data_IF_832285071421
#
_entry.id   IF_832285071421
#
_cell.length_a   1.000
_cell.length_b   1.000
_cell.length_c   1.000
_cell.angle_alpha   90.00
_cell.angle_beta   90.00
_cell.angle_gamma   90.00
#
_symmetry.space_group_name_H-M   'P 1'
#
loop_
_entity.id
_entity.type
_entity.pdbx_description
1 polymer ?
#
# COMPACT_ATOMS: atom_id res chain seq x y z
N UNK A 1 -14.38 19.43 -33.04
CA UNK A 1 -15.29 18.52 -32.12
C UNK A 1 -14.27 17.83 -31.67
N UNK A 2 -13.84 18.33 -30.59
CA UNK A 2 -12.93 17.72 -29.30
C UNK A 2 -13.95 17.36 -27.97
N UNK A 3 -14.24 15.76 -28.06
CA UNK A 3 -15.05 14.80 -27.21
C UNK A 3 -13.98 14.90 -25.81
N UNK A 4 -13.55 15.61 -25.41
CA UNK A 4 -12.49 15.48 -23.92
C UNK A 4 -14.11 14.87 -23.01
N UNK A 5 -13.77 13.57 -23.00
CA UNK A 5 -14.31 12.75 -21.85
C UNK A 5 -13.81 12.95 -20.47
N UNK A 6 -14.05 13.67 -19.55
CA UNK A 6 -13.72 14.19 -18.56
C UNK A 6 -14.30 12.59 -17.73
N UNK A 7 -13.54 11.80 -17.40
CA UNK A 7 -13.76 10.74 -16.24
C UNK A 7 -13.74 11.57 -14.71
N UNK A 8 -14.58 12.19 -14.59
CA UNK A 8 -14.66 12.65 -13.15
C UNK A 8 -14.71 11.10 -11.65
N UNK A 9 -13.96 11.40 -11.30
CA UNK A 9 -13.29 10.63 -10.12
C UNK A 9 -14.34 10.44 -9.82
N UNK A 10 -15.10 9.46 -9.75
CA UNK A 10 -16.33 8.97 -8.39
C UNK A 10 -15.70 8.78 -6.97
N UNK A 11 -15.88 10.02 -6.49
CA UNK A 11 -16.10 9.99 -4.91
C UNK A 11 -17.14 9.30 -4.27
N UNK A 12 -16.63 7.79 -4.52
CA UNK A 12 -17.15 6.59 -3.21
C UNK A 12 -17.23 7.07 -2.10
N UNK A 13 -18.68 6.89 -1.04
CA UNK A 13 -19.06 7.55 0.26
C UNK A 13 -18.17 5.98 0.59
N UNK A 14 -17.33 6.29 1.81
CA UNK A 14 -16.81 5.19 2.10
C UNK A 14 -17.15 3.94 3.11
N UNK A 15 -17.72 3.29 2.19
CA UNK A 15 -17.40 1.76 3.27
C UNK A 15 -16.42 1.26 3.27
N UNK A 16 -15.42 0.94 4.20
CA UNK A 16 -14.71 -0.08 3.66
C UNK A 16 -14.59 -1.25 3.26
N UNK A 17 -15.79 -1.82 2.80
CA UNK A 17 -16.39 -3.02 2.06
C UNK A 17 -16.12 -2.67 0.78
N UNK A 18 -16.18 -1.58 0.33
CA UNK A 18 -16.16 -0.55 -1.34
C UNK A 18 -15.01 -1.28 -1.71
N UNK A 19 -13.64 -0.89 -1.05
CA UNK A 19 -12.41 -0.96 -1.45
C UNK A 19 -11.79 -2.40 -1.90
N UNK A 20 -12.27 -3.10 -1.24
CA UNK A 20 -12.14 -4.58 -0.73
C UNK A 20 -12.86 -5.68 -2.06
N UNK A 21 -13.86 -5.11 -2.60
CA UNK A 21 -14.85 -5.91 -3.40
C UNK A 21 -14.48 -5.26 -4.49
N UNK A 22 -13.80 -3.78 -4.81
CA UNK A 22 -13.14 -3.61 -6.21
C UNK A 22 -11.86 -3.95 -6.13
N UNK A 23 -11.04 -4.62 -5.69
CA UNK A 23 -9.91 -5.40 -5.87
C UNK A 23 -10.77 -6.70 -6.13
N UNK A 24 -10.85 -7.18 -5.49
CA UNK A 24 -11.78 -8.56 -5.86
C UNK A 24 -12.14 -8.56 -7.72
N UNK A 25 -13.15 -7.99 -7.11
CA UNK A 25 -13.97 -7.39 -8.80
C UNK A 25 -12.78 -7.08 -10.41
N UNK A 26 -11.57 -6.52 -9.70
CA UNK A 26 -10.79 -6.44 -10.64
C UNK A 26 -9.23 -7.19 -10.93
N UNK A 27 -9.73 -8.41 -10.08
CA UNK A 27 -8.61 -9.51 -10.14
C UNK A 27 -7.50 -8.81 -9.98
N UNK A 28 -7.08 -7.52 -8.79
CA UNK A 28 -5.88 -6.94 -8.84
C UNK A 28 -5.31 -7.65 -7.65
N UNK A 29 -3.99 -7.94 -7.24
CA UNK A 29 -3.26 -8.83 -6.77
C UNK A 29 -2.26 -8.57 -5.83
N UNK A 30 -1.83 -7.14 -6.75
CA UNK A 30 -0.39 -6.31 -5.73
C UNK A 30 -1.18 -4.60 -5.67
N UNK A 31 -0.91 -4.60 -4.74
CA UNK A 31 -1.97 -3.48 -3.93
C UNK A 31 -0.75 -2.37 -3.11
N UNK A 32 -0.25 -1.13 -3.85
CA UNK A 32 0.47 -0.06 -2.83
C UNK A 32 -0.37 1.12 -2.10
N UNK A 33 -0.29 0.86 -1.00
CA UNK A 33 -0.77 2.15 -0.13
C UNK A 33 -0.07 3.08 -0.16
N UNK A 34 -0.24 4.32 -0.31
CA UNK A 34 0.71 5.43 0.02
C UNK A 34 -0.63 7.02 0.14
N UNK A 35 0.32 8.16 0.64
CA UNK A 35 -0.29 8.94 0.71
C UNK A 35 0.20 10.58 0.08
N UNK A 36 -0.38 11.58 0.17
CA UNK A 36 0.17 12.96 -0.15
C UNK A 36 1.08 12.82 0.84
N UNK A 37 0.85 13.33 1.98
CA UNK A 37 1.95 13.08 3.04
C UNK A 37 2.00 12.32 4.12
N UNK A 38 3.05 12.67 5.13
CA UNK A 38 3.28 11.62 6.46
C UNK A 38 1.79 11.08 7.03
N UNK A 39 1.40 10.65 8.36
CA UNK A 39 1.03 10.59 9.31
C UNK A 39 -0.73 10.63 8.54
N UNK A 40 -0.92 10.21 7.30
CA UNK A 40 -2.20 9.70 6.84
C UNK A 40 -2.63 8.81 7.38
N UNK A 41 -2.02 7.55 7.75
CA UNK A 41 -2.06 6.52 8.06
C UNK A 41 -1.93 4.95 7.14
N UNK A 42 -1.69 5.15 5.93
CA UNK A 42 -0.92 4.29 5.34
C UNK A 42 -1.21 2.99 6.26
N UNK A 43 -0.42 2.72 7.04
CA UNK A 43 0.21 1.80 7.88
C UNK A 43 -1.31 1.19 8.50
N UNK A 44 -2.39 1.80 9.13
CA UNK A 44 -3.47 1.28 9.50
C UNK A 44 -3.93 0.61 8.43
N UNK A 45 -4.19 1.37 7.81
CA UNK A 45 -5.22 1.11 5.78
C UNK A 45 -4.85 -0.07 5.46
N UNK A 46 -3.25 -0.30 5.29
CA UNK A 46 -2.89 -1.32 5.02
C UNK A 46 -3.04 -2.80 5.84
N UNK A 47 -2.99 -2.32 7.03
CA UNK A 47 -3.45 -3.45 7.70
C UNK A 47 -4.53 -4.23 7.68
N UNK A 48 -5.66 -3.25 8.00
CA UNK A 48 -6.58 -3.14 7.48
C UNK A 48 -7.26 -3.85 6.47
N UNK A 49 -6.73 -3.18 5.33
CA UNK A 49 -7.27 -4.34 4.07
C UNK A 49 -6.52 -5.66 3.63
N UNK A 50 -5.15 -5.68 4.51
CA UNK A 50 -4.43 -7.08 4.49
C UNK A 50 -5.49 -8.29 5.10
N UNK A 51 -6.17 -7.56 6.48
CA UNK A 51 -7.11 -8.35 7.52
C UNK A 51 -8.49 -8.71 6.67
N UNK A 52 -8.70 -7.53 6.14
CA UNK A 52 -10.41 -7.68 5.28
C UNK A 52 -9.81 -8.90 4.13
N UNK A 53 -8.89 -8.75 3.12
CA UNK A 53 -8.45 -9.65 2.08
C UNK A 53 -8.37 -10.99 2.62
N UNK A 54 -7.86 -11.44 3.76
CA UNK A 54 -7.56 -12.87 4.09
C UNK A 54 -8.64 -13.38 5.03
N UNK A 55 -9.61 -12.56 5.06
CA UNK A 55 -11.28 -12.77 5.63
C UNK A 55 -11.72 -13.34 4.77
N UNK A 56 -11.47 -12.38 3.11
CA UNK A 56 -12.84 -12.78 2.23
C UNK A 56 -12.04 -13.61 1.40
N UNK A 57 -11.21 -13.87 1.33
CA UNK A 57 -10.37 -14.68 -0.05
C UNK A 57 -10.06 -16.39 0.89
N UNK A 58 -9.75 -17.54 -0.29
CA UNK A 58 -9.54 -18.22 0.02
C UNK A 58 -7.81 -18.68 0.15
N UNK A 59 -7.07 -17.34 -0.27
CA UNK A 59 -5.57 -17.86 -0.66
C UNK A 59 -4.58 -16.63 0.24
N UNK A 60 -3.60 -16.77 0.65
CA UNK A 60 -2.25 -16.53 1.62
C UNK A 60 -2.26 -14.82 1.20
N UNK A 61 -2.35 -13.84 2.23
CA UNK A 61 -2.18 -12.75 2.04
C UNK A 61 -0.50 -12.38 3.16
N UNK A 62 -0.31 -11.42 1.79
CA UNK A 62 1.06 -10.77 2.43
C UNK A 62 1.39 -9.44 2.61
N UNK A 63 1.39 -9.02 3.44
CA UNK A 63 2.00 -7.33 3.95
C UNK A 63 3.29 -6.96 3.98
N UNK A 64 3.40 -6.19 3.10
CA UNK A 64 5.18 -5.79 2.77
C UNK A 64 5.25 -4.19 3.48
N UNK A 65 6.23 -4.29 4.21
CA UNK A 65 6.59 -2.93 4.59
C UNK A 65 7.64 -2.62 4.10
N UNK A 66 7.44 -1.21 3.09
CA UNK A 66 8.54 -0.30 2.14
C UNK A 66 8.97 0.67 2.64
N UNK A 67 7.88 1.13 4.14
CA UNK A 67 8.60 2.46 4.38
C UNK A 67 9.54 2.62 4.88
N UNK A 68 10.28 3.73 4.48
CA UNK A 68 11.40 4.08 5.16
C UNK A 68 11.34 4.67 6.61
N UNK A 69 10.07 5.23 6.61
CA UNK A 69 9.99 6.10 7.77
C UNK A 69 10.65 5.50 9.71
N UNK A 70 11.17 6.50 10.44
CA UNK A 70 11.43 5.95 11.62
C UNK A 70 10.67 4.82 12.65
N UNK A 71 8.94 5.29 11.81
CA UNK A 71 8.10 4.32 13.09
C UNK A 71 7.31 3.57 12.26
N UNK A 72 8.20 2.76 10.97
CA UNK A 72 7.27 1.91 9.99
C UNK A 72 6.46 0.53 11.02
N UNK A 73 5.78 -0.23 9.72
CA UNK A 73 5.27 -1.02 10.71
C UNK A 73 6.68 -2.45 11.34
N UNK A 74 7.24 -2.53 10.41
CA UNK A 74 8.14 -3.29 10.95
C UNK A 74 8.89 -2.77 12.42
N UNK A 75 8.35 -1.29 12.80
CA UNK A 75 9.29 -1.40 14.16
C UNK A 75 8.02 -1.25 15.02
N UNK A 76 7.02 -1.00 14.54
CA UNK A 76 5.73 -1.23 15.26
C UNK A 76 5.57 -2.69 15.68
N UNK A 77 5.76 -3.44 14.99
CA UNK A 77 5.50 -4.86 15.15
C UNK A 77 6.62 -5.62 16.21
N UNK A 78 7.90 -4.61 16.05
CA UNK A 78 9.13 -5.54 16.54
C UNK A 78 10.15 -6.56 16.17
N UNK A 79 9.41 -6.14 14.23
CA UNK A 79 10.49 -7.38 13.96
C UNK A 79 11.85 -6.35 13.21
N UNK A 80 11.98 -5.59 13.98
CA UNK A 80 13.56 -4.55 13.51
C UNK A 80 14.84 -5.59 12.95
N UNK A 81 14.73 -6.69 13.93
CA UNK A 81 15.69 -7.76 13.33
C UNK A 81 15.62 -8.44 13.17
N UNK A 82 14.98 -8.73 12.51
CA UNK A 82 14.18 -9.77 10.61
C UNK A 82 14.83 -9.16 9.63
N UNK A 83 15.18 -10.07 9.05
CA UNK A 83 15.78 -9.86 7.41
C UNK A 83 14.06 -9.55 6.84
N UNK A 84 14.24 -8.20 6.02
CA UNK A 84 13.00 -8.09 5.40
C UNK A 84 13.24 -7.94 3.54
N UNK A 85 12.53 -6.84 3.09
CA UNK A 85 12.54 -6.58 2.06
C UNK A 85 13.52 -6.25 1.08
N UNK A 86 14.62 -4.83 2.12
CA UNK A 86 15.61 -4.29 1.72
C UNK A 86 16.77 -5.72 1.58
N UNK A 87 16.79 -6.65 2.45
CA UNK A 87 17.76 -7.99 2.50
C UNK A 87 17.38 -8.71 0.93
N UNK A 88 15.80 -8.71 0.84
CA UNK A 88 16.43 -9.29 -0.90
C UNK A 88 16.09 -8.49 -1.87
N UNK A 89 15.84 -7.05 -1.80
CA UNK A 89 16.64 -6.16 -3.21
C UNK A 89 17.80 -5.74 -2.85
N UNK A 90 18.41 -5.71 -2.03
CA UNK A 90 19.98 -4.69 -1.84
C UNK A 90 21.24 -5.95 -1.95
N UNK A 91 20.81 -7.52 -1.12
CA UNK A 91 21.89 -8.21 -1.02
C UNK A 91 22.18 -9.15 -2.60
N UNK A 92 22.55 -8.49 -4.20
CA UNK A 92 22.62 -9.57 -5.02
C UNK A 92 23.45 -10.44 -4.77
N UNK A 93 24.69 -10.00 -4.38
CA UNK A 93 25.40 -11.26 -4.13
C UNK A 93 24.95 -12.28 -3.40
N UNK A 94 24.25 -12.37 -2.37
CA UNK A 94 24.29 -13.50 -1.07
C UNK A 94 22.27 -13.17 -0.79
N UNK A 95 21.64 -12.99 -1.90
CA UNK A 95 20.07 -12.58 -1.72
C UNK A 95 19.45 -13.70 -0.46
N UNK A 96 18.97 -13.60 0.74
CA UNK A 96 17.83 -14.52 1.72
C UNK A 96 17.28 -15.02 0.74
N UNK A 97 16.39 -16.64 1.81
CA UNK A 97 15.77 -16.95 0.73
C UNK A 97 14.52 -16.62 1.13
N UNK A 98 13.28 -16.33 0.32
CA UNK A 98 12.24 -15.45 0.92
C UNK A 98 11.40 -16.23 2.02
N UNK A 99 11.69 -17.40 1.87
CA UNK A 99 10.76 -18.04 3.31
C UNK A 99 11.41 -17.31 4.79
N UNK A 100 12.48 -16.94 4.53
CA UNK A 100 13.38 -16.50 5.48
C UNK A 100 13.27 -15.33 5.95
N UNK A 101 12.57 -14.37 5.25
CA UNK A 101 12.08 -13.14 5.16
C UNK A 101 10.74 -13.08 5.70
N UNK A 102 9.99 -13.77 5.54
CA UNK A 102 8.53 -14.08 6.01
C UNK A 102 8.77 -14.13 7.13
N UNK A 103 7.80 -13.28 8.16
CA UNK A 103 6.79 -13.40 9.54
C UNK A 103 5.74 -14.01 9.49
N UNK A 104 5.32 -14.99 9.95
CA UNK A 104 4.19 -15.80 10.08
C UNK A 104 3.65 -14.77 11.75
N UNK A 105 3.05 -14.00 12.41
CA UNK A 105 2.36 -13.28 13.49
C UNK A 105 1.37 -14.58 13.79
N UNK A 106 1.52 -14.73 15.08
CA UNK A 106 0.09 -15.73 15.47
C UNK A 106 -1.33 -14.74 15.49
N UNK A 107 -1.34 -13.52 15.78
CA UNK A 107 -2.32 -12.85 16.00
C UNK A 107 -2.82 -12.18 14.45
N UNK A 108 -2.52 -12.35 13.53
CA UNK A 108 -2.84 -12.07 12.48
C UNK A 108 -2.88 -13.05 11.51
N UNK A 109 -4.16 -12.76 10.39
CA UNK A 109 -4.60 -13.68 9.50
C UNK A 109 -3.98 -13.66 8.14
N UNK A 110 -2.84 -13.03 7.91
CA UNK A 110 -1.99 -12.92 6.78
C UNK A 110 -0.17 -12.68 7.35
N UNK A 111 0.40 -13.45 6.49
CA UNK A 111 2.00 -12.83 6.34
C UNK A 111 2.67 -11.37 6.67
N UNK A 112 3.70 -11.67 7.28
CA UNK A 112 4.31 -10.23 7.00
C UNK A 112 5.56 -10.17 6.61
N UNK A 113 5.80 -9.56 5.70
CA UNK A 113 7.36 -9.32 4.93
C UNK A 113 7.86 -7.83 5.84
N UNK A 114 8.57 -7.87 6.79
CA UNK A 114 9.12 -6.82 7.26
C UNK A 114 10.06 -5.82 6.31
N UNK A 115 10.09 -4.57 6.55
CA UNK A 115 11.34 -3.56 6.60
C UNK A 115 12.42 -4.36 5.76
N UNK A 116 12.94 -4.83 6.70
CA UNK A 116 14.48 -6.09 7.33
C UNK A 116 15.26 -4.69 7.59
N UNK A 117 16.88 -5.39 7.66
CA UNK A 117 17.77 -4.42 7.84
C UNK A 117 17.97 -3.52 7.97
N UNK A 118 18.67 -1.82 8.41
CA UNK A 118 19.15 -0.87 8.19
C UNK A 118 20.43 -1.70 7.04
N UNK A 119 19.97 -1.31 6.14
CA UNK A 119 21.41 -1.36 5.02
C UNK A 119 21.75 -0.18 4.52
N UNK A 120 23.41 0.05 4.67
CA UNK A 120 23.90 1.41 4.27
C UNK A 120 23.98 1.12 2.53
N UNK A 121 23.32 1.39 2.02
CA UNK A 121 23.93 1.58 0.37
C UNK A 121 23.66 3.09 -0.04
N UNK A 122 23.93 2.99 -1.17
CA UNK A 122 23.81 4.44 -1.82
C UNK A 122 22.74 3.83 -3.22
N UNK A 123 22.69 2.79 -3.63
CA UNK A 123 21.81 2.21 -4.21
C UNK A 123 20.04 2.54 -3.86
N UNK A 124 19.63 3.23 -5.27
CA UNK A 124 17.70 3.41 -5.28
C UNK A 124 17.62 1.98 -5.81
N UNK A 125 16.39 2.02 -5.51
CA UNK A 125 14.92 1.09 -5.54
C UNK A 125 14.49 1.08 -7.21
N UNK A 126 14.70 0.31 -7.78
CA UNK A 126 14.92 0.37 -9.35
C UNK A 126 13.37 -0.42 -10.42
N UNK A 127 12.98 -0.76 -11.19
CA UNK A 127 11.71 -1.48 -11.84
C UNK A 127 12.28 -2.94 -11.82
N UNK A 128 13.84 -3.05 -12.09
CA UNK A 128 14.44 -4.37 -12.48
C UNK A 128 15.03 -5.14 -11.42
N UNK A 129 14.82 -4.49 -10.36
CA UNK A 129 15.17 -4.72 -8.76
C UNK A 129 13.85 -5.59 -8.14
N UNK A 130 12.76 -4.72 -8.19
CA UNK A 130 11.50 -4.92 -7.28
C UNK A 130 10.70 -5.88 -8.17
N UNK A 131 10.24 -5.78 -9.61
CA UNK A 131 9.43 -7.15 -10.48
C UNK A 131 10.16 -7.88 -10.40
N UNK A 132 11.12 -8.66 -10.39
CA UNK A 132 11.34 -10.19 -10.31
C UNK A 132 10.86 -10.40 -8.98
N UNK A 133 11.12 -9.43 -7.43
CA UNK A 133 10.72 -9.77 -6.62
C UNK A 133 8.86 -9.84 -6.47
N UNK A 134 8.32 -9.12 -7.19
CA UNK A 134 6.54 -9.05 -6.94
C UNK A 134 6.10 -10.13 -7.65
N UNK A 135 6.94 -10.69 -8.78
CA UNK A 135 6.27 -11.73 -9.57
C UNK A 135 6.49 -13.56 -8.59
N UNK A 136 7.66 -13.15 -8.14
CA UNK A 136 8.04 -14.23 -6.60
C UNK A 136 7.11 -14.42 -5.71
N UNK A 137 6.29 -13.58 -4.85
CA UNK A 137 5.30 -13.08 -4.35
C UNK A 137 4.15 -13.08 -5.30
N UNK A 138 3.62 -12.82 -6.04
CA UNK A 138 2.72 -13.11 -6.75
C UNK A 138 2.15 -14.34 -6.92
N UNK A 139 3.43 -15.67 -7.09
CA UNK A 139 3.23 -16.96 -7.23
C UNK A 139 2.99 -17.38 -5.92
N UNK A 140 3.41 -16.86 -4.78
CA UNK A 140 3.10 -17.51 -3.61
C UNK A 140 1.85 -17.09 -2.94
N UNK A 141 1.25 -15.76 -2.96
CA UNK A 141 0.65 -15.31 -2.38
C UNK A 141 -0.58 -14.45 -3.37
N UNK A 142 -1.52 -14.97 -2.72
CA UNK A 142 -3.36 -14.71 -3.37
C UNK A 142 -3.07 -12.93 -3.66
N UNK A 143 -2.88 -12.01 -2.57
CA UNK A 143 -2.83 -10.84 -2.41
C UNK A 143 -1.25 -10.18 -1.81
N UNK A 144 -1.03 -9.45 -2.21
CA UNK A 144 0.37 -8.55 -2.11
C UNK A 144 -0.40 -7.32 -1.74
N UNK A 145 -0.54 -6.77 -0.41
CA UNK A 145 -0.58 -5.91 -0.10
C UNK A 145 0.83 -4.94 0.59
N UNK A 146 1.49 -3.85 0.14
CA UNK A 146 2.42 -3.38 0.37
C UNK A 146 2.16 -1.67 1.17
N UNK A 147 2.62 -0.99 2.06
CA UNK A 147 2.72 -0.27 2.87
C UNK A 147 3.92 0.62 2.64
N UNK A 148 3.41 1.62 2.52
CA UNK A 148 4.82 2.78 1.69
C UNK A 148 4.67 4.32 2.25
N UNK A 149 5.45 4.57 1.68
CA UNK A 149 5.91 6.24 1.96
C UNK A 149 4.75 6.97 1.48
N UNK A 150 4.36 8.23 1.76
CA UNK A 150 3.97 8.99 1.26
C UNK A 150 4.56 9.77 -0.25
N UNK A 151 4.11 10.06 -1.29
CA UNK A 151 4.59 10.75 -2.64
C UNK A 151 5.35 11.58 -2.49
N UNK A 152 5.60 12.74 -1.61
CA UNK A 152 6.43 13.73 -1.17
C UNK A 152 7.33 13.60 -0.53
N UNK A 153 7.37 11.88 0.19
CA UNK A 153 8.98 11.59 1.19
C UNK A 153 9.36 11.01 0.84
N UNK A 154 9.24 10.12 -0.29
CA UNK A 154 10.36 8.73 -0.45
C UNK A 154 10.14 8.53 -2.57
N UNK A 155 11.42 8.46 -2.98
CA UNK A 155 11.77 8.76 -4.64
C UNK A 155 10.52 7.00 -5.00
N UNK A 156 11.71 5.74 -3.71
CA UNK A 156 10.75 4.56 -3.92
C UNK A 156 9.20 4.57 -4.33
N UNK A 157 8.54 5.73 -3.92
CA UNK A 157 7.34 5.51 -3.86
C UNK A 157 6.44 5.41 -5.00
N UNK A 158 7.22 6.49 -5.89
CA UNK A 158 6.98 6.25 -7.34
C UNK A 158 7.01 5.03 -7.85
N UNK A 159 8.46 4.71 -8.09
CA UNK A 159 8.85 2.81 -8.64
C UNK A 159 7.85 2.28 -8.04
N UNK A 160 7.46 1.96 -7.10
CA UNK A 160 7.20 0.94 -6.33
C UNK A 160 5.64 1.16 -7.46
N UNK A 161 4.57 1.89 -7.38
CA UNK A 161 3.39 2.85 -7.50
C UNK A 161 3.55 2.35 -9.14
N UNK A 162 4.34 2.08 -10.19
CA UNK A 162 4.39 1.56 -10.99
C UNK A 162 4.68 0.13 -11.34
N UNK A 163 4.95 -0.64 -10.56
CA UNK A 163 5.24 -1.79 -10.31
C UNK A 163 3.88 -3.31 -10.09
N UNK A 164 3.20 -2.29 -9.38
CA UNK A 164 2.11 -2.97 -8.58
C UNK A 164 0.23 -3.10 -9.76
N UNK A 165 -0.53 -4.03 -9.90
CA UNK A 165 -1.89 -4.02 -10.23
C UNK A 165 -2.47 -2.64 -10.03
N UNK A 166 -2.58 -2.04 -8.61
CA UNK A 166 -3.18 -1.25 -7.98
C UNK A 166 -2.75 -0.21 -7.14
N UNK A 167 -2.94 1.06 -7.19
CA UNK A 167 -2.51 2.03 -5.87
C UNK A 167 -3.76 2.60 -5.04
N UNK A 168 -3.79 2.63 -4.08
CA UNK A 168 -4.85 2.92 -3.09
C UNK A 168 -3.99 4.16 -2.35
N UNK A 169 -5.05 5.24 -2.63
CA UNK A 169 -4.63 6.61 -2.12
C UNK A 169 -4.88 6.97 -1.17
N UNK A 170 -4.28 6.84 0.41
CA UNK A 170 -4.91 7.21 1.57
C UNK A 170 -4.68 8.70 2.00
N UNK A 171 -6.31 9.10 1.88
CA UNK A 171 -6.38 10.51 2.49
C UNK A 171 -6.71 11.08 4.14
N UNK A 172 -6.19 11.61 4.60
CA UNK A 172 -6.00 11.64 6.17
C UNK A 172 -7.79 12.97 6.09
N UNK A 173 -9.01 12.55 6.46
CA UNK A 173 -9.52 13.37 6.78
C UNK A 173 -9.69 14.43 7.34
N UNK A 174 -10.40 15.85 6.81
CA UNK A 174 -9.54 17.65 7.43
C UNK A 174 -8.15 17.77 7.59
N UNK A 175 -7.66 17.55 7.40
CA UNK A 175 -6.03 17.63 7.38
C UNK A 175 -5.42 17.44 5.92
N UNK A 176 -6.18 16.53 5.23
CA UNK A 176 -5.13 16.63 3.95
C UNK A 176 -6.04 18.03 2.83
N UNK A 177 -5.40 18.88 2.50
CA UNK A 177 -5.65 19.92 1.52
C UNK A 177 -6.03 19.25 0.23
N UNK A 178 -6.92 19.39 -0.80
CA UNK A 178 -7.71 18.66 -1.91
C UNK A 178 -6.39 19.01 -2.38
N UNK A 179 -5.92 20.47 -3.15
CA UNK A 179 -5.04 20.43 -3.43
C UNK A 179 -3.77 19.38 -3.76
N UNK A 180 -3.69 19.35 -2.67
CA UNK A 180 -2.37 18.79 -2.11
C UNK A 180 -2.53 17.15 -2.38
N UNK A 181 -3.36 16.58 -2.11
CA UNK A 181 -3.98 15.49 -2.61
C UNK A 181 -4.09 15.13 -4.50
N UNK A 182 -4.59 16.00 -5.08
CA UNK A 182 -5.17 16.18 -6.34
C UNK A 182 -3.42 16.03 -7.00
N UNK A 183 -2.63 17.01 -6.68
CA UNK A 183 -1.25 16.88 -7.06
C UNK A 183 -0.77 15.96 -7.01
N UNK A 184 -0.75 15.04 -5.33
CA UNK A 184 -0.12 13.56 -5.77
C UNK A 184 -0.47 12.71 -6.15
N UNK A 185 -1.59 12.59 -6.60
CA UNK A 185 -2.47 11.82 -7.86
C UNK A 185 -2.32 12.20 -9.20
N UNK A 186 -2.10 13.24 -9.16
CA UNK A 186 -1.48 13.49 -10.82
C UNK A 186 0.05 12.97 -10.79
N UNK A 187 0.86 13.10 -10.00
CA UNK A 187 2.10 12.38 -10.16
C UNK A 187 2.25 11.24 -10.09
N UNK A 188 1.51 10.10 -9.18
CA UNK A 188 1.11 9.41 -9.61
C UNK A 188 0.86 8.41 -10.82
N UNK A 189 -0.38 9.00 -11.39
CA UNK A 189 -0.50 9.07 -12.98
C UNK A 189 0.08 9.44 -14.08
N UNK A 190 1.05 10.66 -13.84
CA UNK A 190 1.84 10.60 -14.60
C UNK A 190 3.43 10.01 -14.89
N UNK A 191 3.74 9.22 -13.73
CA UNK A 191 4.54 8.09 -13.59
C UNK A 191 3.96 6.68 -14.31
N UNK A 192 2.83 6.70 -14.58
CA UNK A 192 2.14 5.17 -14.80
C UNK A 192 1.43 4.47 -13.88
N UNK A 193 1.23 5.39 -12.84
CA UNK A 193 1.03 4.52 -11.48
C UNK A 193 -1.08 4.38 -12.37
N UNK A 194 -1.18 2.82 -11.75
CA UNK A 194 -2.80 3.05 -11.85
C UNK A 194 -3.39 2.93 -10.06
N UNK A 195 -4.21 4.20 -9.91
CA UNK A 195 -4.80 4.59 -9.03
C UNK A 195 -6.32 3.81 -9.07
N UNK A 196 -6.63 3.32 -8.11
CA UNK A 196 -7.95 2.39 -8.38
C UNK A 196 -8.84 2.72 -7.57
N UNK A 197 -8.53 3.52 -5.92
CA UNK A 197 -9.19 4.07 -5.25
C UNK A 197 -9.15 4.52 -4.15
N UNK A 198 -9.55 5.83 -3.31
CA UNK A 198 -8.88 6.28 -2.11
C UNK A 198 -9.60 5.62 -0.94
N UNK A 199 -8.83 5.93 0.25
CA UNK A 199 -9.39 5.57 1.76
C UNK A 199 -9.35 7.15 2.79
N UNK A 200 -10.53 6.97 3.03
CA UNK A 200 -10.51 8.26 3.71
C UNK A 200 -10.26 7.88 5.17
N UNK A 201 -8.82 8.08 6.03
CA UNK A 201 -8.89 7.80 7.19
C UNK A 201 -9.12 9.11 8.08
N UNK A 202 -9.79 8.95 9.26
CA UNK A 202 -9.72 9.88 10.77
C UNK A 202 -10.83 10.63 10.55
N UNK A 203 -11.70 9.95 9.56
CA UNK A 203 -13.31 11.16 9.41
C UNK A 203 -13.78 11.01 10.64
N UNK A 204 -13.61 12.26 11.10
CA UNK A 204 -15.10 12.78 12.41
C UNK A 204 -16.30 13.01 11.82
N UNK A 205 -17.04 11.87 12.15
CA UNK A 205 -18.43 11.97 12.24
C UNK A 205 -19.46 12.86 13.17
N UNK A 206 -19.89 14.35 12.51
CA UNK A 206 -20.24 15.89 13.36
C UNK A 206 -22.08 15.24 13.31
N UNK A 207 -22.21 14.27 12.75
CA UNK A 207 -23.78 13.92 13.06
C UNK A 207 -23.46 12.55 13.29
N UNK A 208 -24.72 12.02 14.34
CA UNK A 208 -25.06 10.47 14.30
C UNK A 208 -24.81 10.04 13.32
N UNK A 209 -24.66 8.83 13.47
CA UNK A 209 -24.77 7.70 12.60
C UNK A 209 -25.84 7.45 11.50
N UNK A 210 -26.97 7.72 12.48
CA UNK A 210 -28.30 6.85 12.40
C UNK A 210 -28.80 8.21 11.40
N UNK A 211 -28.45 9.51 11.25
CA UNK A 211 -29.03 10.63 10.51
C UNK A 211 -28.15 10.22 9.30
N UNK A 212 -26.72 9.89 8.89
CA UNK A 212 -26.23 9.59 7.50
C UNK A 212 -27.08 8.53 6.72
N UNK A 213 -27.95 7.29 7.57
CA UNK A 213 -28.54 6.12 7.00
C UNK A 213 -29.68 6.76 6.14
N UNK A 214 -30.53 7.95 6.77
CA UNK A 214 -31.41 8.46 6.19
C UNK A 214 -31.53 9.72 5.09
N UNK A 215 -30.42 10.19 4.43
CA UNK A 215 -29.82 11.04 3.47
C UNK A 215 -29.63 10.42 2.30
#
# INVERSE_FOLDING_TARGET
>A
MDGSTNKSLSIASPSESNLTSTVLDLDLRSLFLTAANPGAGTTTSALALASQLAQMSSGQVLLVDASQSANNLTQQMNLGKERGLRDLLFNPGNPPLLQDCVVQVSSLPFHVLPNGRPIRTLEHLTPERLSPLLEQLGRQYRFVVIDGDAVYSAADTLVISTQVDGVVFVVRAEDTRWEVAQAAVQRLTQAGAKVVGSVFNRRKYYMPKWLYKNL
#
